data_IF_869481754212
#
_entry.id   IF_869481754212
#
_cell.length_a   1.000
_cell.length_b   1.000
_cell.length_c   1.000
_cell.angle_alpha   90.00
_cell.angle_beta   90.00
_cell.angle_gamma   90.00
#
_symmetry.space_group_name_H-M   'P 1'
#
loop_
_entity.id
_entity.type
_entity.pdbx_description
1 polymer ?
#
# COMPACT_ATOMS: atom_id res chain seq x y z
N UNK A 1 12.06 -3.84 -14.51
CA UNK A 1 10.92 -3.62 -14.69
C UNK A 1 9.71 -4.04 -13.92
N UNK A 2 8.57 -3.50 -13.40
CA UNK A 2 7.20 -3.89 -12.74
C UNK A 2 7.03 -5.62 -13.02
N UNK A 3 7.18 -6.08 -14.34
CA UNK A 3 6.65 -7.57 -14.55
C UNK A 3 7.98 -8.33 -13.76
N UNK A 4 9.75 -8.03 -13.91
CA UNK A 4 10.01 -8.87 -13.26
C UNK A 4 9.66 -8.92 -12.05
N UNK A 5 9.66 -8.01 -11.19
CA UNK A 5 9.44 -7.51 -9.89
C UNK A 5 8.41 -8.79 -9.59
N UNK A 6 7.40 -8.70 -9.95
CA UNK A 6 6.05 -9.57 -9.72
C UNK A 6 6.37 -11.11 -9.61
N UNK A 7 7.29 -11.39 -10.88
CA UNK A 7 7.94 -12.50 -11.07
C UNK A 7 8.29 -13.20 -10.08
N UNK A 8 9.27 -12.49 -9.70
CA UNK A 8 10.06 -12.53 -8.01
C UNK A 8 9.22 -12.47 -6.80
N UNK A 9 7.53 -12.47 -6.72
CA UNK A 9 6.82 -11.77 -5.68
C UNK A 9 7.39 -10.97 -5.28
N UNK A 10 7.79 -9.83 -5.59
CA UNK A 10 8.33 -8.25 -5.27
C UNK A 10 6.90 -7.57 -5.44
N UNK A 11 6.51 -6.42 -4.84
CA UNK A 11 5.62 -5.86 -5.04
C UNK A 11 5.63 -4.50 -5.91
N UNK A 12 5.08 -4.11 -7.29
CA UNK A 12 5.73 -3.31 -8.30
C UNK A 12 5.70 -1.61 -8.16
N UNK A 13 6.68 -1.27 -8.43
CA UNK A 13 6.45 0.56 -8.22
C UNK A 13 5.25 1.12 -8.68
N UNK A 14 5.24 2.25 -7.75
CA UNK A 14 3.67 3.06 -8.40
C UNK A 14 4.74 3.96 -9.19
N UNK A 15 3.48 5.03 -9.88
CA UNK A 15 3.79 6.39 -10.62
C UNK A 15 4.46 7.16 -9.60
N UNK A 16 5.02 8.18 -10.21
CA UNK A 16 5.66 8.98 -9.52
C UNK A 16 5.35 9.79 -8.06
N UNK A 17 3.67 9.76 -8.78
CA UNK A 17 2.55 10.71 -8.32
C UNK A 17 2.03 10.43 -6.77
N UNK A 18 2.33 8.83 -7.10
CA UNK A 18 1.92 8.09 -5.86
C UNK A 18 2.62 7.77 -4.74
N UNK A 19 4.32 8.08 -5.24
CA UNK A 19 5.36 7.77 -4.00
C UNK A 19 5.05 8.71 -2.77
N UNK A 20 4.99 8.22 -1.79
CA UNK A 20 5.59 8.81 -0.68
C UNK A 20 6.75 9.30 -0.11
N UNK A 21 6.96 10.40 -0.14
CA UNK A 21 8.38 11.10 0.47
C UNK A 21 8.28 11.94 1.64
N UNK A 22 8.68 11.34 2.65
CA UNK A 22 8.62 11.55 3.88
C UNK A 22 9.99 12.57 4.67
N UNK A 23 10.42 12.67 5.39
CA UNK A 23 11.89 13.67 5.76
C UNK A 23 12.90 12.64 5.38
N UNK A 24 12.75 11.48 6.27
CA UNK A 24 14.11 10.08 6.16
C UNK A 24 13.53 8.85 5.11
N UNK A 25 12.39 9.01 4.34
CA UNK A 25 12.24 7.81 3.77
C UNK A 25 11.58 8.25 2.45
N UNK A 26 11.10 7.18 1.65
CA UNK A 26 10.96 7.36 0.22
C UNK A 26 10.27 5.85 0.02
N UNK A 27 9.15 5.47 -0.11
CA UNK A 27 8.34 4.44 -0.18
C UNK A 27 7.81 4.68 -1.72
N UNK A 28 7.89 3.88 -2.59
CA UNK A 28 7.84 3.69 -4.09
C UNK A 28 7.07 2.20 -4.37
N UNK A 29 6.32 1.71 -3.82
CA UNK A 29 5.96 0.23 -3.61
C UNK A 29 4.33 0.58 -3.61
N UNK A 30 3.52 -0.34 -3.80
CA UNK A 30 2.17 -0.56 -4.09
C UNK A 30 1.76 -0.98 -2.42
N UNK A 31 1.10 -0.74 -1.36
CA UNK A 31 0.64 -1.86 -0.61
C UNK A 31 -0.67 -2.15 -0.51
N UNK A 32 -0.62 -3.57 0.23
CA UNK A 32 -1.81 -3.67 0.79
C UNK A 32 -2.34 -3.36 1.90
N UNK A 33 -3.88 -2.77 1.91
CA UNK A 33 -4.57 -1.83 2.87
C UNK A 33 -5.90 -3.00 3.42
N UNK A 34 -5.94 -2.96 4.29
CA UNK A 34 -7.27 -3.67 5.00
C UNK A 34 -8.36 -2.02 5.35
N UNK A 35 -9.32 -2.56 4.66
CA UNK A 35 -10.43 -1.66 4.71
C UNK A 35 -11.03 -1.58 5.90
N UNK A 36 -11.05 -2.65 6.70
CA UNK A 36 -11.99 -2.51 7.96
C UNK A 36 -10.61 -2.69 8.74
N UNK A 37 -10.43 -2.17 9.87
CA UNK A 37 -8.72 -2.29 10.65
C UNK A 37 -9.19 -4.04 11.31
N UNK A 38 -7.88 -4.72 11.65
CA UNK A 38 -7.76 -6.14 11.96
C UNK A 38 -8.60 -5.74 13.95
N UNK A 39 -8.38 -4.58 14.48
CA UNK A 39 -8.60 -4.21 15.96
C UNK A 39 -10.20 -4.18 15.87
N UNK A 40 -10.63 -4.13 14.68
CA UNK A 40 -12.68 -3.80 14.69
C UNK A 40 -12.95 -4.51 13.91
N UNK A 41 -12.46 -6.31 13.97
CA UNK A 41 -13.22 -7.31 13.50
C UNK A 41 -12.82 -7.56 11.97
N UNK A 42 -12.03 -6.41 11.14
CA UNK A 42 -11.74 -7.45 10.00
C UNK A 42 -10.80 -8.40 9.78
N UNK A 43 -11.46 -9.29 8.64
CA UNK A 43 -10.77 -10.13 8.07
C UNK A 43 -9.26 -9.84 7.79
N UNK A 44 -8.67 -10.61 7.92
CA UNK A 44 -6.67 -10.71 7.69
C UNK A 44 -6.55 -10.74 6.36
N UNK A 45 -7.27 -12.24 5.49
CA UNK A 45 -7.00 -12.79 4.93
C UNK A 45 -8.04 -12.93 3.90
N UNK A 46 -9.68 -12.15 4.43
CA UNK A 46 -10.27 -11.37 4.04
C UNK A 46 -10.30 -10.80 2.19
N UNK A 47 -10.50 -11.17 0.80
CA UNK A 47 -10.01 -10.27 -0.04
C UNK A 47 -10.94 -8.98 -0.46
N UNK A 48 -12.55 -8.63 0.38
CA UNK A 48 -13.06 -7.93 0.14
C UNK A 48 -12.53 -6.96 1.25
N UNK A 49 -12.12 -7.05 1.94
CA UNK A 49 -11.69 -6.19 3.13
C UNK A 49 -9.81 -5.93 2.89
N UNK A 50 -9.68 -6.20 1.62
CA UNK A 50 -7.84 -5.70 0.76
C UNK A 50 -8.34 -4.72 -0.07
N UNK A 51 -7.29 -3.63 0.02
CA UNK A 51 -7.22 -2.97 -1.30
C UNK A 51 -5.53 -2.52 -1.28
N UNK A 52 -5.85 -2.35 -2.80
CA UNK A 52 -4.31 -2.33 -3.03
C UNK A 52 -4.20 -0.73 -3.41
N UNK A 53 -3.27 0.23 -2.53
CA UNK A 53 -3.20 1.48 -1.96
C UNK A 53 -1.86 1.87 -3.12
N UNK A 54 -1.40 2.93 -3.37
CA UNK A 54 -0.11 4.14 -3.51
C UNK A 54 0.37 4.19 -1.98
N UNK A 55 1.26 4.11 -1.75
CA UNK A 55 2.06 4.30 -0.52
C UNK A 55 1.46 6.21 0.21
N UNK A 56 1.77 6.96 -0.92
CA UNK A 56 0.15 8.00 -0.81
C UNK A 56 -0.62 8.61 0.24
N UNK A 57 -1.67 7.16 -0.59
CA UNK A 57 -2.84 7.37 -0.16
C UNK A 57 -2.59 6.84 0.87
N UNK A 58 -2.15 5.72 1.21
CA UNK A 58 -1.98 4.96 2.23
C UNK A 58 -1.58 6.36 3.36
N UNK A 59 -0.87 6.71 3.17
CA UNK A 59 -0.15 7.47 4.16
C UNK A 59 -1.37 8.99 4.71
N UNK A 60 -2.34 8.88 3.54
CA UNK A 60 -3.42 10.37 3.66
C UNK A 60 -4.62 9.50 4.46
N UNK A 61 -4.67 8.19 4.24
CA UNK A 61 -5.84 7.35 5.26
C UNK A 61 -5.44 7.45 6.60
N UNK A 62 -4.42 6.93 6.85
CA UNK A 62 -4.12 6.74 8.26
C UNK A 62 -3.75 7.82 9.19
N UNK A 63 -2.79 9.14 8.65
CA UNK A 63 -2.44 10.23 9.08
C UNK A 63 -2.64 11.42 9.18
N UNK A 64 -3.23 11.92 8.04
CA UNK A 64 -3.68 13.15 7.23
C UNK A 64 -5.48 13.33 7.59
N UNK A 65 -5.62 12.48 8.42
CA UNK A 65 -7.29 13.09 8.25
C UNK A 65 -7.69 13.57 9.53
#
# INVERSE_FOLDING_TARGET
>A
MNKDRIEDGLAPWVPKEGQYIGPNSIVKKFAIHHVVPIKDGGGVYDMDNLRIVTPKLHDEIHYRR
#
